data_IF_327376894811
#
_entry.id   IF_327376894811
#
_cell.length_a   1.000
_cell.length_b   1.000
_cell.length_c   1.000
_cell.angle_alpha   90.00
_cell.angle_beta   90.00
_cell.angle_gamma   90.00
#
_symmetry.space_group_name_H-M   'P 1'
#
loop_
_entity.id
_entity.type
_entity.pdbx_description
1 polymer ?
#
# COMPACT_ATOMS: atom_id res chain seq x y z
N UNK A 1 -8.38 16.61 -5.96
CA UNK A 1 -9.04 15.74 -7.08
C UNK A 1 -9.18 14.05 -6.97
N UNK A 2 -10.18 13.60 -7.09
CA UNK A 2 -10.19 11.97 -7.10
C UNK A 2 -9.04 11.35 -8.17
N UNK A 3 -8.48 10.32 -7.54
CA UNK A 3 -7.49 9.84 -8.56
C UNK A 3 -7.91 8.37 -8.85
N UNK A 4 -8.33 8.28 -9.97
CA UNK A 4 -8.82 6.99 -10.88
C UNK A 4 -7.43 6.28 -11.14
N UNK A 5 -7.36 5.18 -11.87
CA UNK A 5 -6.60 4.23 -12.64
C UNK A 5 -5.57 5.13 -13.59
N UNK A 6 -6.54 5.88 -14.38
CA UNK A 6 -6.11 6.84 -15.88
C UNK A 6 -5.32 8.17 -14.86
N UNK A 7 -5.50 8.51 -14.21
CA UNK A 7 -5.49 9.84 -13.48
C UNK A 7 -3.91 9.77 -12.49
N UNK A 8 -3.96 8.27 -12.57
CA UNK A 8 -3.10 7.80 -11.31
C UNK A 8 -1.72 7.42 -12.20
N UNK A 9 -1.83 7.52 -13.63
CA UNK A 9 -0.71 6.81 -14.59
C UNK A 9 -0.47 8.42 -14.62
N UNK A 10 -0.89 9.74 -15.06
CA UNK A 10 -0.57 10.62 -15.39
C UNK A 10 0.03 11.09 -13.95
N UNK A 11 -0.50 11.73 -12.88
CA UNK A 11 0.94 11.76 -11.64
C UNK A 11 1.90 11.45 -11.71
N UNK A 12 2.19 9.85 -11.35
CA UNK A 12 3.10 9.14 -11.29
C UNK A 12 3.92 9.29 -12.25
N UNK A 13 3.93 9.93 -13.92
CA UNK A 13 4.11 10.42 -14.77
C UNK A 13 5.12 11.38 -14.50
N UNK A 14 3.95 12.61 -14.31
CA UNK A 14 4.64 13.74 -13.49
C UNK A 14 5.65 13.81 -12.43
N UNK A 15 5.32 13.18 -11.66
CA UNK A 15 6.36 12.71 -11.10
C UNK A 15 7.86 12.16 -11.16
N UNK A 16 7.52 11.38 -12.55
CA UNK A 16 9.22 10.62 -12.96
C UNK A 16 9.79 11.85 -13.35
N UNK A 17 8.76 12.75 -14.51
CA UNK A 17 9.24 13.82 -15.04
C UNK A 17 10.44 15.29 -14.27
N UNK A 18 9.34 15.45 -12.55
CA UNK A 18 10.03 16.63 -12.00
C UNK A 18 11.18 15.81 -11.33
N UNK A 19 11.35 14.16 -11.14
CA UNK A 19 12.79 13.22 -10.46
C UNK A 19 14.00 14.29 -11.44
N UNK A 20 13.30 13.71 -13.07
CA UNK A 20 14.19 13.64 -13.79
C UNK A 20 14.69 15.11 -14.23
N UNK A 21 14.05 15.97 -13.65
CA UNK A 21 14.62 17.43 -14.11
C UNK A 21 15.52 17.74 -12.97
N UNK A 22 15.41 17.19 -11.58
CA UNK A 22 16.12 17.64 -10.57
C UNK A 22 17.33 16.10 -10.33
N UNK A 23 17.22 15.88 -11.84
CA UNK A 23 18.87 14.78 -11.90
C UNK A 23 18.92 13.22 -10.98
N UNK A 24 18.02 13.31 -10.11
CA UNK A 24 17.41 11.91 -9.67
C UNK A 24 16.71 10.55 -10.11
N UNK A 25 17.03 9.73 -9.30
CA UNK A 25 16.17 8.23 -9.83
C UNK A 25 15.40 7.86 -8.52
N UNK A 26 14.63 7.58 -8.29
CA UNK A 26 14.14 6.71 -7.38
C UNK A 26 12.96 5.59 -7.48
N UNK A 27 13.07 4.90 -6.27
CA UNK A 27 11.85 3.60 -6.68
C UNK A 27 11.41 3.64 -5.12
N UNK A 28 9.99 3.18 -5.56
CA UNK A 28 9.24 3.50 -4.62
C UNK A 28 8.46 2.33 -4.85
N UNK A 29 7.19 1.77 -3.20
CA UNK A 29 6.50 1.13 -3.39
C UNK A 29 5.40 1.36 -2.51
N UNK A 30 4.46 1.37 -3.85
CA UNK A 30 2.80 1.55 -3.48
C UNK A 30 2.26 0.51 -2.96
N UNK A 31 1.41 1.03 -2.20
CA UNK A 31 -0.19 -0.17 -1.63
C UNK A 31 -1.38 0.50 -1.19
N UNK A 32 -1.93 0.38 -0.98
CA UNK A 32 -3.60 0.44 -0.54
C UNK A 32 -4.21 0.68 -2.07
N UNK A 33 -5.48 1.83 -1.48
CA UNK A 33 -6.43 1.63 -3.03
C UNK A 33 -5.76 2.93 -3.95
N UNK A 34 -4.67 3.46 -3.90
CA UNK A 34 -3.89 3.28 -5.63
C UNK A 34 -3.60 2.01 -6.19
N UNK A 35 -2.58 1.54 -5.52
CA UNK A 35 -2.06 -0.06 -5.87
C UNK A 35 -3.57 -1.07 -6.27
N UNK A 36 -4.42 -1.10 -5.49
CA UNK A 36 -5.28 -1.88 -6.14
C UNK A 36 -6.11 -1.51 -7.72
N UNK A 37 -6.19 0.18 -7.62
CA UNK A 37 -6.48 0.91 -8.45
C UNK A 37 -5.92 0.68 -9.92
N UNK A 38 -4.10 1.00 -9.72
CA UNK A 38 -3.37 0.86 -10.64
C UNK A 38 -3.50 -1.01 -11.28
N UNK A 39 -3.98 -1.96 -10.38
CA UNK A 39 -3.49 -3.25 -11.00
C UNK A 39 -5.20 -3.80 -11.23
N UNK A 40 -6.19 -2.57 -11.55
CA UNK A 40 -7.45 -3.17 -12.19
C UNK A 40 -8.20 -3.97 -11.00
N UNK A 41 -7.99 -4.22 -9.77
CA UNK A 41 -8.45 -4.73 -8.56
C UNK A 41 -9.66 -4.63 -7.97
N UNK A 42 -9.58 -3.23 -8.08
CA UNK A 42 -10.82 -2.07 -7.78
C UNK A 42 -10.70 -1.16 -8.77
N UNK A 43 -12.41 -0.49 -9.23
CA UNK A 43 -12.77 -0.08 -9.68
C UNK A 43 -13.40 1.58 -9.02
N UNK A 44 -12.51 1.67 -8.03
CA UNK A 44 -12.93 2.90 -7.39
C UNK A 44 -11.63 4.55 -7.32
N UNK A 45 -12.18 5.31 -7.31
CA UNK A 45 -10.50 6.69 -6.98
C UNK A 45 -10.53 6.25 -5.57
N UNK A 46 -9.34 6.90 -5.43
CA UNK A 46 -8.73 7.40 -3.90
C UNK A 46 -8.00 8.72 -4.07
N UNK A 47 -7.63 8.81 -2.57
CA UNK A 47 -7.33 10.42 -2.67
C UNK A 47 -5.92 10.94 -2.67
N UNK A 48 -5.10 9.21 -2.32
CA UNK A 48 -3.93 9.83 -2.39
C UNK A 48 -3.30 8.68 -2.65
N UNK A 49 -1.96 8.33 -2.72
CA UNK A 49 -1.05 7.40 -3.23
C UNK A 49 -0.16 6.97 -1.80
N UNK A 50 -0.52 6.08 -1.26
CA UNK A 50 0.05 5.13 0.03
C UNK A 50 1.54 4.67 -0.33
N UNK A 51 2.70 5.67 0.05
CA UNK A 51 3.51 5.17 -0.03
C UNK A 51 4.18 4.59 0.90
N UNK A 52 4.57 2.92 0.88
CA UNK A 52 5.22 1.98 1.70
C UNK A 52 6.52 2.10 2.16
N UNK A 53 7.11 2.20 1.33
CA UNK A 53 8.69 2.08 1.35
C UNK A 53 9.87 3.29 0.06
N UNK A 54 10.91 3.20 0.04
CA UNK A 54 11.48 3.37 -1.03
C UNK A 54 12.44 2.65 -0.93
N UNK A 55 12.73 1.57 -2.50
CA UNK A 55 13.83 0.53 -2.44
C UNK A 55 14.96 1.65 -3.06
N UNK A 56 15.82 0.87 -2.16
CA UNK A 56 17.20 1.65 -2.39
C UNK A 56 18.32 0.16 -2.80
N UNK A 57 18.82 -0.26 -3.90
CA UNK A 57 19.91 -1.36 -4.28
C UNK A 57 18.63 -2.98 -3.63
N UNK A 58 17.81 -2.91 -3.64
CA UNK A 58 16.28 -3.73 -3.51
C UNK A 58 16.46 -3.91 -1.71
N UNK A 59 16.95 -2.90 -1.25
CA UNK A 59 16.41 -3.25 0.32
C UNK A 59 15.36 -2.10 0.22
N UNK A 60 13.98 -2.29 1.01
CA UNK A 60 13.13 -1.28 1.19
C UNK A 60 13.80 -0.60 2.90
N UNK A 61 13.49 1.10 2.45
CA UNK A 61 13.72 1.96 3.53
C UNK A 61 12.48 2.71 4.17
N UNK A 62 12.55 3.20 4.87
CA UNK A 62 11.70 4.27 5.71
C UNK A 62 11.36 5.40 4.73
N UNK A 63 10.11 5.51 4.36
CA UNK A 63 9.78 6.76 3.41
C UNK A 63 9.88 7.67 3.89
N UNK A 64 9.39 8.02 5.34
CA UNK A 64 9.67 8.76 6.79
C UNK A 64 10.32 9.20 7.33
N UNK A 65 11.22 10.59 7.15
CA UNK A 65 11.07 11.77 6.30
C UNK A 65 11.24 11.30 4.99
N UNK A 66 10.13 11.81 3.86
CA UNK A 66 11.00 11.67 2.77
C UNK A 66 11.81 12.41 2.30
N UNK A 67 12.62 12.02 0.95
CA UNK A 67 13.99 12.26 0.71
C UNK A 67 13.38 13.90 -0.36
N UNK A 68 14.55 14.57 0.16
CA UNK A 68 14.35 16.12 0.20
C UNK A 68 13.69 16.09 -1.55
N UNK A 69 14.34 15.56 -2.55
CA UNK A 69 14.07 15.55 -4.10
C UNK A 69 12.39 15.39 -3.84
N UNK A 70 12.12 14.07 -3.10
CA UNK A 70 10.92 13.55 -3.73
C UNK A 70 9.69 14.10 -2.93
N UNK A 71 10.69 15.19 -1.39
CA UNK A 71 9.20 16.38 -1.31
C UNK A 71 9.30 17.25 -2.28
N UNK A 72 10.22 17.90 -2.80
CA UNK A 72 9.71 18.69 -4.13
C UNK A 72 9.57 18.59 -5.18
N UNK A 73 9.60 17.14 -5.79
CA UNK A 73 8.80 16.66 -6.74
C UNK A 73 7.66 16.84 -6.26
N UNK A 74 7.11 15.54 -5.41
CA UNK A 74 5.86 15.65 -4.98
C UNK A 74 4.60 17.01 -5.04
N UNK A 75 5.63 17.91 -4.14
CA UNK A 75 4.93 19.52 -4.01
C UNK A 75 5.01 19.82 -5.50
N UNK A 76 5.76 20.00 -6.48
CA UNK A 76 5.28 20.56 -7.83
C UNK A 76 4.13 19.92 -8.43
N UNK A 77 4.18 18.84 -8.43
CA UNK A 77 2.99 17.89 -9.03
C UNK A 77 1.52 18.01 -8.47
N UNK A 78 1.90 18.50 -6.91
CA UNK A 78 0.46 18.62 -6.21
C UNK A 78 -0.15 20.04 -6.44
N UNK A 79 0.81 21.02 -6.69
CA UNK A 79 0.19 22.21 -7.49
C UNK A 79 -0.11 22.54 -8.40
N UNK A 80 0.59 21.85 -9.28
CA UNK A 80 0.47 21.66 -11.38
C UNK A 80 -0.88 20.79 -11.38
N UNK A 81 -1.58 19.91 -10.64
CA UNK A 81 -2.53 19.14 -10.92
C UNK A 81 -3.98 19.27 -9.57
N UNK A 82 -3.52 20.90 -8.56
CA UNK A 82 -4.32 20.85 -7.57
C UNK A 82 -4.77 19.66 -6.87
N UNK A 83 -3.65 19.07 -6.29
CA UNK A 83 -4.11 18.09 -5.52
C UNK A 83 -3.43 18.62 -3.69
N UNK A 84 -4.14 17.98 -3.04
CA UNK A 84 -3.26 17.73 -1.80
C UNK A 84 -1.96 17.59 -1.72
N UNK A 85 -1.21 18.39 -0.72
CA UNK A 85 0.05 18.71 -0.55
C UNK A 85 0.57 16.94 -0.18
N UNK A 86 -0.47 16.20 0.39
CA UNK A 86 0.21 14.80 0.94
C UNK A 86 -0.68 13.69 0.38
N UNK A 87 -0.56 14.41 -1.62
CA UNK A 87 -1.41 13.34 -2.21
C UNK A 87 -0.31 11.67 -2.15
N UNK A 88 0.77 11.95 -2.25
CA UNK A 88 2.00 10.89 -1.92
C UNK A 88 2.50 10.79 -0.36
N UNK A 89 1.44 9.89 0.44
CA UNK A 89 1.57 9.50 1.46
C UNK A 89 2.18 8.59 2.27
N UNK A 90 3.34 8.96 3.10
CA UNK A 90 3.83 7.88 3.39
C UNK A 90 3.44 7.24 4.82
N UNK A 91 1.82 7.51 5.09
CA UNK A 91 1.79 6.93 6.78
C UNK A 91 1.96 5.42 6.63
N UNK A 92 1.90 4.52 5.75
CA UNK A 92 1.78 3.28 5.77
C UNK A 92 3.39 2.76 6.31
N UNK A 93 4.38 3.67 5.85
CA UNK A 93 6.17 3.44 6.02
C UNK A 93 6.02 2.14 7.03
N UNK A 94 5.88 2.59 8.39
CA UNK A 94 6.33 1.79 9.63
C UNK A 94 5.69 0.80 9.63
N UNK A 95 4.68 0.11 8.43
CA UNK A 95 4.26 -1.74 8.50
C UNK A 95 6.13 -2.10 8.37
N UNK A 96 6.91 -1.62 7.42
CA UNK A 96 8.14 -2.54 7.38
C UNK A 96 8.78 -3.17 8.39
N UNK A 97 8.63 -2.38 9.67
CA UNK A 97 9.52 -2.11 10.88
C UNK A 97 8.93 -3.40 11.61
N UNK A 98 8.27 -4.59 11.47
CA UNK A 98 7.93 -5.31 12.12
C UNK A 98 8.31 -6.93 10.87
N UNK A 99 8.08 -6.19 9.56
CA UNK A 99 8.45 -6.94 8.87
C UNK A 99 7.38 -7.18 7.49
N UNK A 100 7.47 -7.48 6.42
CA UNK A 100 6.48 -7.37 5.33
C UNK A 100 5.74 -8.98 4.97
N UNK A 101 4.66 -9.26 4.59
CA UNK A 101 4.54 -10.82 4.13
C UNK A 101 5.46 -11.57 3.64
N UNK A 102 6.19 -12.73 3.75
CA UNK A 102 6.70 -13.63 3.21
C UNK A 102 7.11 -13.56 2.17
N UNK A 103 7.89 -12.91 0.97
CA UNK A 103 8.10 -13.18 -0.58
C UNK A 103 7.27 -12.04 -0.67
N UNK A 104 7.55 -10.63 -0.35
CA UNK A 104 6.10 -9.60 -0.92
C UNK A 104 7.28 -9.07 -1.66
N UNK A 105 8.63 -8.84 -2.23
CA UNK A 105 9.34 -7.98 -3.15
C UNK A 105 9.21 -9.24 -4.57
N UNK A 106 9.04 -10.44 -4.56
CA UNK A 106 8.70 -11.48 -5.70
C UNK A 106 7.33 -11.61 -6.84
N UNK A 107 5.95 -10.27 -5.66
CA UNK A 107 4.68 -10.23 -6.06
C UNK A 107 4.24 -8.76 -6.20
N UNK A 108 5.27 -8.01 -5.99
CA UNK A 108 5.07 -6.32 -6.85
C UNK A 108 5.11 -6.49 -8.29
N UNK A 109 4.31 -5.94 -8.68
CA UNK A 109 4.15 -5.50 -9.84
C UNK A 109 5.07 -4.22 -10.20
N UNK A 110 5.88 -4.04 -11.12
CA UNK A 110 6.96 -2.97 -11.18
C UNK A 110 6.74 -2.04 -12.37
N UNK A 111 6.50 -0.98 -12.51
CA UNK A 111 6.10 -0.62 -13.57
C UNK A 111 7.30 0.80 -13.75
N UNK A 112 7.87 1.14 -14.80
CA UNK A 112 8.58 2.34 -14.85
C UNK A 112 7.73 3.72 -15.22
N UNK A 113 8.30 4.41 -14.70
CA UNK A 113 7.22 6.33 -14.87
C UNK A 113 8.60 7.49 -15.48
N UNK A 114 8.87 7.13 -17.16
CA UNK A 114 9.72 7.58 -17.70
C UNK A 114 11.54 7.23 -16.65
N UNK A 115 12.25 7.80 -16.95
CA UNK A 115 13.67 7.22 -16.72
C UNK A 115 14.08 7.32 -15.18
N UNK A 116 13.21 8.56 -14.40
CA UNK A 116 13.91 8.72 -12.88
C UNK A 116 12.89 8.12 -12.08
N UNK A 117 11.37 7.52 -12.59
CA UNK A 117 10.74 6.93 -10.97
C UNK A 117 10.51 5.38 -11.91
N UNK A 118 10.66 4.75 -10.63
CA UNK A 118 10.31 3.14 -10.84
C UNK A 118 9.05 3.50 -9.30
N UNK A 119 7.77 2.26 -9.74
CA UNK A 119 6.79 2.05 -8.56
C UNK A 119 6.60 0.79 -8.84
N UNK A 120 6.68 -0.04 -7.43
CA UNK A 120 6.80 -1.06 -7.00
C UNK A 120 5.04 -1.16 -6.70
N UNK A 121 4.22 -2.18 -6.89
CA UNK A 121 2.60 -1.96 -6.81
C UNK A 121 2.30 -3.46 -6.05
N UNK A 122 2.45 -3.49 -4.57
CA UNK A 122 1.98 -4.94 -3.68
C UNK A 122 0.94 -5.57 -4.73
N UNK A 123 0.99 -6.97 -4.63
CA UNK A 123 0.08 -7.49 -5.80
C UNK A 123 -0.79 -8.09 -4.43
N UNK A 124 -1.95 -8.29 -5.57
CA UNK A 124 -3.03 -9.21 -4.50
C UNK A 124 -2.78 -9.79 -3.15
N UNK A 125 -2.19 -10.55 -2.82
CA UNK A 125 -2.05 -11.49 -2.07
C UNK A 125 -1.65 -10.44 -0.99
N UNK A 126 -0.48 -9.72 -1.49
CA UNK A 126 -0.40 -8.43 0.08
C UNK A 126 -1.38 -7.33 0.07
N UNK A 127 -2.07 -7.00 -0.86
CA UNK A 127 -3.09 -6.14 -0.31
C UNK A 127 -4.16 -7.20 0.28
N UNK A 128 -4.61 -8.36 0.23
CA UNK A 128 -5.10 -8.86 1.47
C UNK A 128 -4.66 -9.24 2.81
N UNK A 129 -3.47 -9.01 3.21
CA UNK A 129 -2.89 -8.87 4.19
C UNK A 129 -3.11 -7.33 5.15
N UNK A 130 -2.20 -6.58 3.87
CA UNK A 130 -2.66 -4.80 4.05
C UNK A 130 -4.17 -4.54 4.83
N UNK A 131 -5.31 -5.41 3.86
CA UNK A 131 -6.51 -4.56 4.09
C UNK A 131 -6.80 -5.27 5.56
N UNK A 132 -6.59 -6.35 5.66
CA UNK A 132 -6.88 -7.36 7.20
C UNK A 132 -6.36 -6.39 8.24
N UNK A 133 -5.31 -6.31 7.74
CA UNK A 133 -4.61 -5.36 9.29
C UNK A 133 -5.53 -4.33 9.16
N UNK A 134 -5.37 -3.32 8.37
CA UNK A 134 -6.35 -1.89 8.34
C UNK A 134 -7.59 -2.29 8.94
N UNK A 135 -8.61 -3.29 8.33
CA UNK A 135 -10.15 -3.53 8.79
C UNK A 135 -9.97 -3.71 10.65
N UNK A 136 -9.14 -4.25 11.10
CA UNK A 136 -9.20 -4.29 12.62
C UNK A 136 -9.09 -3.28 13.03
N UNK A 137 -7.85 -2.50 12.66
CA UNK A 137 -6.93 -1.29 13.41
C UNK A 137 -8.06 -0.20 13.06
N UNK A 138 -8.58 -0.10 12.12
CA UNK A 138 -9.35 1.51 11.66
C UNK A 138 -10.42 1.37 11.46
N UNK A 139 -11.26 -0.27 11.62
CA UNK A 139 -12.33 -0.37 11.43
C UNK A 139 -13.00 -0.91 9.65
N UNK A 140 -14.06 -1.18 9.47
CA UNK A 140 -14.23 -1.92 8.45
C UNK A 140 -14.58 -0.62 7.25
N UNK A 141 -15.45 -0.96 6.89
CA UNK A 141 -15.69 0.67 5.87
C UNK A 141 -15.25 0.52 4.28
N UNK A 142 -14.43 1.25 3.92
CA UNK A 142 -13.13 1.22 2.67
C UNK A 142 -12.18 -0.18 2.80
N UNK A 143 -12.00 -0.61 3.95
CA UNK A 143 -11.19 -1.60 3.71
C UNK A 143 -11.39 -2.93 3.59
N UNK A 144 -12.51 -3.05 4.22
CA UNK A 144 -13.57 -4.18 4.25
C UNK A 144 -14.20 -4.51 2.84
N UNK A 145 -14.28 -3.08 1.93
CA UNK A 145 -15.08 -3.23 1.11
C UNK A 145 -13.75 -3.83 -0.17
N UNK A 146 -13.20 -3.09 -0.31
CA UNK A 146 -11.59 -3.53 -0.57
C UNK A 146 -10.99 -5.14 -0.50
N UNK A 147 -11.28 -5.25 0.78
CA UNK A 147 -10.54 -6.78 0.73
C UNK A 147 -11.80 -7.53 0.28
N UNK A 148 -13.07 -7.44 0.69
CA UNK A 148 -13.98 -8.47 -0.33
C UNK A 148 -13.88 -8.26 -1.70
N UNK A 149 -13.71 -7.41 -2.30
CA UNK A 149 -13.29 -7.30 -3.84
C UNK A 149 -11.83 -7.85 -4.43
N UNK A 150 -11.07 -8.55 -3.60
CA UNK A 150 -10.04 -9.17 -3.37
C UNK A 150 -10.12 -10.81 -3.58
N UNK A 151 -11.37 -10.56 -3.42
CA UNK A 151 -12.13 -12.50 -2.97
C UNK A 151 -11.10 -13.21 -2.55
N UNK A 152 -10.46 -13.21 -1.59
CA UNK A 152 -9.94 -14.03 -0.56
C UNK A 152 -10.12 -14.71 -0.02
N UNK A 153 -9.64 -16.55 -0.49
CA UNK A 153 -9.38 -17.70 -0.35
C UNK A 153 -9.47 -17.77 1.91
N UNK A 154 -9.88 -18.62 2.24
CA UNK A 154 -9.90 -19.01 4.08
C UNK A 154 -8.25 -19.01 4.38
N UNK A 155 -7.41 -19.69 3.35
CA UNK A 155 -6.04 -20.01 3.55
C UNK A 155 -4.94 -18.23 3.47
N UNK A 156 -5.50 -17.64 2.24
CA UNK A 156 -5.07 -16.55 2.08
C UNK A 156 -5.53 -15.75 3.37
N UNK A 157 -7.00 -15.33 4.46
CA UNK A 157 -7.25 -15.06 5.44
C UNK A 157 -6.29 -15.42 6.59
N UNK A 158 -6.39 -16.71 6.88
CA UNK A 158 -5.40 -17.16 7.55
C UNK A 158 -3.64 -16.66 7.94
N UNK A 159 -3.12 -16.45 6.14
CA UNK A 159 -1.77 -16.22 6.14
C UNK A 159 -1.83 -14.54 6.81
N UNK A 160 -3.22 -13.90 6.56
CA UNK A 160 -3.19 -12.52 6.35
C UNK A 160 -3.17 -12.26 7.80
N UNK A 161 -4.49 -13.11 8.78
CA UNK A 161 -4.14 -12.77 10.16
C UNK A 161 -2.92 -13.32 11.13
N UNK A 162 -2.52 -14.23 10.46
CA UNK A 162 -0.85 -14.20 11.24
C UNK A 162 0.10 -13.61 11.46
N UNK A 163 0.33 -12.91 9.70
CA UNK A 163 1.00 -11.70 9.49
C UNK A 163 0.60 -10.55 10.34
N UNK A 164 -0.94 -10.18 10.44
CA UNK A 164 -1.23 -9.06 11.46
C UNK A 164 -0.78 -8.68 12.52
N UNK A 165 -0.80 -9.94 13.02
CA UNK A 165 -0.46 -10.35 14.81
C UNK A 165 1.16 -9.76 14.66
N UNK A 166 2.01 -10.37 13.89
CA UNK A 166 3.31 -9.38 14.44
C UNK A 166 3.60 -8.33 14.11
N UNK A 167 2.64 -7.65 13.32
CA UNK A 167 2.22 -5.65 13.64
C UNK A 167 1.87 -5.56 14.87
N UNK A 168 0.43 -5.85 14.93
CA UNK A 168 0.26 -5.82 16.67
C UNK A 168 -0.14 -6.60 17.33
N UNK A 169 0.93 -7.21 17.99
CA UNK A 169 0.89 -8.61 19.16
C UNK A 169 -0.32 -8.21 20.32
N UNK A 170 -1.02 -7.22 20.59
CA UNK A 170 -1.76 -7.01 21.90
C UNK A 170 -2.74 -7.64 21.50
N UNK A 171 -3.11 -7.99 23.22
CA UNK A 171 -4.45 -8.93 23.09
C UNK A 171 -5.54 -8.58 22.73
N UNK A 172 -5.61 -6.85 23.00
CA UNK A 172 -6.78 -6.26 22.32
C UNK A 172 -7.23 -6.30 20.58
N UNK A 173 -5.83 -6.28 19.85
CA UNK A 173 -5.62 -6.14 18.58
C UNK A 173 -6.27 -7.59 18.30
N UNK A 174 -5.78 -8.51 18.58
CA UNK A 174 -6.16 -9.99 18.91
C UNK A 174 -7.40 -10.58 18.60
N UNK A 175 -7.85 -9.73 19.84
CA UNK A 175 -9.51 -10.15 20.05
C UNK A 175 -10.45 -9.72 18.90
N UNK A 176 -10.20 -8.08 18.45
CA UNK A 176 -10.90 -7.23 17.14
C UNK A 176 -10.63 -8.21 15.68
N UNK A 177 -9.26 -9.11 15.81
CA UNK A 177 -9.34 -9.87 14.24
C UNK A 177 -10.22 -11.25 14.92
N UNK A 178 -10.00 -11.94 15.92
CA UNK A 178 -10.58 -13.46 15.85
C UNK A 178 -12.46 -12.49 15.41
N UNK A 179 -12.95 -11.50 15.93
CA UNK A 179 -14.10 -11.36 15.89
C UNK A 179 -14.00 -10.73 14.12
N UNK A 180 -13.34 -10.03 13.78
CA UNK A 180 -13.07 -9.73 12.39
C UNK A 180 -12.87 -10.58 10.88
N UNK A 181 -12.36 -11.64 11.47
CA UNK A 181 -12.27 -13.17 11.15
C UNK A 181 -13.25 -14.32 11.05
N UNK A 182 -14.44 -14.41 11.76
CA UNK A 182 -15.61 -15.01 12.12
C UNK A 182 -16.42 -13.88 11.43
N UNK A 183 -16.41 -13.40 10.96
CA UNK A 183 -17.24 -11.98 9.99
C UNK A 183 -17.20 -12.57 8.89
N UNK A 184 -15.90 -12.56 8.43
CA UNK A 184 -15.60 -13.36 7.16
C UNK A 184 -15.33 -14.60 6.63
N UNK A 185 -16.09 -15.42 7.75
CA UNK A 185 -16.25 -16.81 7.84
C UNK A 185 -15.26 -17.52 8.16
N UNK A 186 -14.45 -17.05 8.63
CA UNK A 186 -13.19 -18.19 9.38
C UNK A 186 -13.04 -18.26 10.55
N UNK A 187 -13.25 -19.74 11.34
CA UNK A 187 -12.99 -20.00 12.58
C UNK A 187 -11.44 -19.98 13.07
N UNK A 188 -11.49 -19.19 14.53
CA UNK A 188 -10.23 -19.03 15.62
C UNK A 188 -9.26 -19.97 15.41
N UNK A 189 -10.26 -21.39 15.63
CA UNK A 189 -9.39 -22.66 15.55
C UNK A 189 -8.14 -22.94 14.33
N UNK A 190 -8.32 -22.03 13.09
CA UNK A 190 -7.47 -22.23 12.28
C UNK A 190 -6.36 -20.97 12.34
N UNK A 191 -6.58 -20.49 13.33
CA UNK A 191 -4.74 -19.49 14.10
C UNK A 191 -4.07 -20.30 14.70
N UNK A 192 -4.70 -21.39 15.30
CA UNK A 192 -3.63 -22.27 16.37
C UNK A 192 -3.20 -23.53 15.62
N UNK A 193 -3.48 -23.90 14.25
CA UNK A 193 -2.84 -24.48 13.43
C UNK A 193 -1.88 -24.11 12.84
#
# INVERSE_FOLDING_TARGET
>A
MDITGETLGVLLGALGEQLGALASHIEIVVIGGSALTALGLVRRATRDVDLLAIAVNGELRLAKPLPDVLLSARAAVARDFDLDENWLNPGPTDLIKWGLPHGFMARVVTRPYGPALVVHFAGRVDQIHFKLFAMVDQGGGRHETDLRALDPTRAELIAAARWSITQDPSPGYRSVLIEALRYLGVDDADLAS
#
